data_IF_775495145920
#
_entry.id   IF_775495145920
#
_cell.length_a   1.000
_cell.length_b   1.000
_cell.length_c   1.000
_cell.angle_alpha   90.00
_cell.angle_beta   90.00
_cell.angle_gamma   90.00
#
_symmetry.space_group_name_H-M   'P 1'
#
loop_
_entity.id
_entity.type
_entity.pdbx_description
1 polymer ?
#
# COMPACT_ATOMS: atom_id res chain seq x y z
N UNK A 1 -21.27 -31.05 -10.38
CA UNK A 1 -20.78 -31.00 -8.80
C UNK A 1 -19.17 -30.22 -9.51
N UNK A 2 -18.74 -30.16 -9.99
CA UNK A 2 -17.37 -29.46 -10.59
C UNK A 2 -17.79 -28.84 -11.66
N UNK A 3 -19.06 -28.45 -12.31
CA UNK A 3 -19.78 -27.48 -13.35
C UNK A 3 -20.16 -26.33 -13.37
N UNK A 4 -20.68 -26.88 -11.49
CA UNK A 4 -21.27 -25.34 -10.83
C UNK A 4 -20.65 -24.42 -10.77
N UNK A 5 -19.10 -24.81 -10.24
CA UNK A 5 -18.43 -23.42 -9.82
C UNK A 5 -17.47 -22.54 -10.51
N UNK A 6 -17.39 -22.90 -11.80
CA UNK A 6 -17.19 -22.70 -12.84
C UNK A 6 -18.08 -21.31 -13.56
N UNK A 7 -19.68 -21.75 -13.42
CA UNK A 7 -20.35 -20.71 -13.97
C UNK A 7 -20.55 -19.96 -13.09
N UNK A 8 -20.52 -20.19 -11.25
CA UNK A 8 -20.77 -19.49 -10.77
C UNK A 8 -19.97 -18.01 -10.50
N UNK A 9 -18.59 -18.33 -11.00
CA UNK A 9 -17.12 -17.64 -11.59
C UNK A 9 -17.54 -16.32 -11.88
N UNK A 10 -17.87 -17.20 -13.30
CA UNK A 10 -18.08 -16.29 -14.50
C UNK A 10 -19.26 -15.09 -14.38
N UNK A 11 -20.20 -15.77 -13.87
CA UNK A 11 -21.40 -14.86 -13.37
C UNK A 11 -21.20 -13.92 -12.28
N UNK A 12 -20.23 -14.30 -11.31
CA UNK A 12 -19.63 -13.00 -10.66
C UNK A 12 -18.83 -11.75 -11.51
N UNK A 13 -17.86 -12.67 -11.86
CA UNK A 13 -16.95 -11.85 -13.02
C UNK A 13 -18.18 -10.68 -13.80
N UNK A 14 -19.06 -11.21 -14.55
CA UNK A 14 -19.90 -10.20 -15.76
C UNK A 14 -20.35 -9.43 -14.14
N UNK A 15 -21.26 -9.69 -13.07
CA UNK A 15 -21.68 -8.60 -12.16
C UNK A 15 -20.44 -7.66 -12.08
N UNK A 16 -19.40 -8.00 -11.60
CA UNK A 16 -18.61 -6.76 -11.61
C UNK A 16 -18.03 -5.92 -12.46
N UNK A 17 -18.22 -6.46 -13.94
CA UNK A 17 -17.91 -5.68 -15.29
C UNK A 17 -18.97 -4.75 -15.40
N UNK A 18 -20.46 -5.39 -15.48
CA UNK A 18 -21.65 -4.14 -15.10
C UNK A 18 -21.65 -3.24 -14.50
N UNK A 19 -21.56 -3.61 -12.69
CA UNK A 19 -20.77 -2.34 -12.24
C UNK A 19 -20.40 -1.42 -12.47
N UNK A 20 -18.73 -1.25 -12.99
CA UNK A 20 -18.25 -0.87 -13.45
C UNK A 20 -18.41 0.48 -14.61
N UNK A 21 -19.13 -0.17 -15.35
CA UNK A 21 -20.13 0.75 -16.21
C UNK A 21 -21.01 1.74 -15.92
N UNK A 22 -21.22 1.72 -14.96
CA UNK A 22 -22.40 2.32 -15.05
C UNK A 22 -22.45 3.43 -13.62
N UNK A 23 -21.06 3.74 -13.28
CA UNK A 23 -20.27 4.70 -12.45
C UNK A 23 -20.41 6.45 -13.34
N UNK A 24 -21.03 6.92 -12.68
CA UNK A 24 -21.22 8.48 -13.22
C UNK A 24 -19.84 9.21 -13.20
N UNK A 25 -19.37 9.39 -14.63
CA UNK A 25 -18.66 10.46 -14.72
C UNK A 25 -18.54 11.72 -14.71
N UNK A 26 -18.05 12.28 -13.18
CA UNK A 26 -18.07 13.69 -12.77
C UNK A 26 -16.88 14.43 -13.23
N UNK A 27 -17.52 15.32 -14.63
CA UNK A 27 -16.52 16.34 -14.94
C UNK A 27 -17.01 17.60 -14.31
N UNK A 28 -15.60 17.57 -13.42
CA UNK A 28 -15.61 18.76 -12.24
C UNK A 28 -14.76 19.66 -12.33
N UNK A 29 -14.32 20.29 -12.46
CA UNK A 29 -12.80 21.33 -12.50
C UNK A 29 -13.55 22.11 -10.95
N UNK A 30 -12.53 21.60 -10.03
CA UNK A 30 -12.42 22.53 -9.04
C UNK A 30 -11.01 23.07 -8.32
N UNK A 31 -10.39 24.38 -8.72
CA UNK A 31 -9.55 24.53 -8.13
C UNK A 31 -10.44 24.92 -6.89
N UNK A 32 -9.14 24.67 -5.91
CA UNK A 32 -9.34 24.72 -4.35
C UNK A 32 -7.85 24.82 -4.00
N UNK A 33 -7.67 26.32 -3.69
CA UNK A 33 -6.81 26.80 -2.43
C UNK A 33 -6.15 25.92 -1.60
N UNK A 34 -4.69 26.16 -1.48
CA UNK A 34 -3.75 25.77 -0.05
C UNK A 34 -4.32 26.48 0.93
N UNK A 35 -5.63 26.00 1.59
CA UNK A 35 -5.66 25.90 3.01
C UNK A 35 -5.00 25.28 4.23
N UNK A 36 -3.78 26.48 4.65
CA UNK A 36 -3.08 25.84 5.75
C UNK A 36 -3.75 24.93 6.64
N UNK A 37 -3.82 23.89 6.60
CA UNK A 37 -4.73 23.16 7.61
C UNK A 37 -3.84 22.82 8.26
N UNK A 38 -4.00 22.90 9.56
CA UNK A 38 -3.20 22.76 10.84
C UNK A 38 -2.37 21.12 11.14
N UNK A 39 -1.45 20.83 11.26
CA UNK A 39 -1.40 19.18 11.53
C UNK A 39 -1.63 19.06 12.83
N UNK A 40 -2.39 18.25 13.59
CA UNK A 40 -2.57 17.99 14.45
C UNK A 40 -1.64 17.03 14.85
N UNK A 41 -1.75 16.95 16.35
CA UNK A 41 0.06 16.21 17.48
C UNK A 41 -0.34 15.14 17.42
N UNK A 42 0.78 14.25 16.94
CA UNK A 42 0.34 12.73 17.22
C UNK A 42 1.18 12.16 18.49
N UNK A 43 2.45 12.65 18.42
CA UNK A 43 2.94 12.55 19.80
C UNK A 43 3.17 13.35 20.82
N UNK A 44 3.08 12.61 22.28
CA UNK A 44 2.84 13.58 23.29
C UNK A 44 4.21 13.21 24.41
N UNK A 45 4.35 14.39 25.34
CA UNK A 45 5.82 13.99 25.86
C UNK A 45 5.68 12.75 26.94
N UNK A 46 4.06 12.82 27.26
CA UNK A 46 3.73 11.47 28.63
C UNK A 46 3.80 10.60 28.02
N UNK A 47 3.49 10.57 26.49
CA UNK A 47 2.99 8.78 26.18
C UNK A 47 3.79 8.61 24.64
N UNK A 48 4.93 8.34 25.21
CA UNK A 48 6.07 7.64 24.08
C UNK A 48 5.41 6.47 23.28
N UNK A 49 5.38 6.78 22.08
CA UNK A 49 4.62 5.81 21.12
C UNK A 49 3.23 5.77 20.68
N UNK A 50 2.97 7.33 21.29
CA UNK A 50 0.91 7.61 21.60
C UNK A 50 1.13 7.57 19.47
N UNK A 51 -0.34 7.74 19.30
CA UNK A 51 -1.40 7.81 17.80
C UNK A 51 -2.15 8.25 18.14
N UNK A 52 -2.74 9.78 17.88
CA UNK A 52 -4.05 10.03 17.89
C UNK A 52 -5.02 9.94 17.40
N UNK A 53 -4.84 9.07 16.39
CA UNK A 53 -6.19 8.60 15.26
C UNK A 53 -6.48 7.09 15.44
N UNK A 54 -5.72 6.61 15.22
CA UNK A 54 -5.06 5.04 15.37
C UNK A 54 -5.18 4.64 14.00
N UNK A 55 -5.14 5.41 13.12
CA UNK A 55 -4.69 5.26 11.92
C UNK A 55 -3.18 5.63 11.25
N UNK A 56 -2.41 4.81 10.39
CA UNK A 56 -1.03 4.40 10.18
C UNK A 56 -1.05 4.43 8.45
N UNK A 57 0.14 5.26 7.96
CA UNK A 57 0.40 4.79 6.98
C UNK A 57 2.08 3.83 6.36
N UNK A 58 1.62 3.34 5.72
CA UNK A 58 2.86 2.23 5.60
C UNK A 58 4.01 3.45 4.74
N UNK A 59 5.33 3.02 5.65
CA UNK A 59 6.22 3.86 5.38
C UNK A 59 7.72 3.14 5.06
N UNK A 60 7.96 1.71 4.88
CA UNK A 60 8.57 1.04 4.63
C UNK A 60 8.28 -0.38 5.02
N UNK A 61 8.81 -1.34 4.10
CA UNK A 61 8.91 -2.89 3.55
C UNK A 61 10.10 -3.07 3.44
N UNK A 62 10.63 -4.19 4.68
CA UNK A 62 11.52 -5.06 4.56
C UNK A 62 11.07 -6.87 4.25
N UNK A 63 11.55 -6.95 2.64
CA UNK A 63 10.72 -8.19 1.77
C UNK A 63 11.96 -9.33 1.99
N UNK A 64 11.54 -10.65 2.05
CA UNK A 64 12.48 -11.73 1.88
C UNK A 64 12.72 -12.24 0.33
N UNK A 65 13.39 -13.06 -0.07
CA UNK A 65 13.40 -12.97 -1.94
C UNK A 65 14.36 -14.84 -1.41
N UNK A 66 13.43 -15.69 -1.02
CA UNK A 66 13.96 -17.15 -1.82
C UNK A 66 12.67 -18.20 -0.67
N UNK A 67 13.16 -19.33 -0.78
CA UNK A 67 12.29 -20.80 -0.51
C UNK A 67 12.78 -21.03 0.49
N UNK A 68 13.50 -20.61 1.23
CA UNK A 68 14.42 -21.32 3.00
C UNK A 68 14.90 -20.15 3.55
N UNK A 69 14.55 -20.21 5.03
CA UNK A 69 15.12 -19.10 6.03
C UNK A 69 16.61 -19.52 5.86
N UNK A 70 17.09 -19.92 5.85
CA UNK A 70 18.60 -20.27 5.85
C UNK A 70 19.45 -19.18 4.62
N UNK A 71 18.70 -19.18 3.94
CA UNK A 71 19.06 -18.62 2.52
C UNK A 71 18.16 -17.36 2.11
N UNK A 72 18.43 -16.69 0.93
CA UNK A 72 17.90 -15.50 0.35
C UNK A 72 18.56 -14.37 0.50
N UNK A 73 17.78 -13.56 -0.32
CA UNK A 73 18.15 -11.94 -0.39
C UNK A 73 17.71 -11.08 0.17
N UNK A 74 17.40 -9.95 1.34
CA UNK A 74 16.53 -8.88 1.88
C UNK A 74 16.58 -8.00 0.62
N UNK A 75 15.67 -7.24 0.86
CA UNK A 75 15.37 -5.90 -0.39
C UNK A 75 14.78 -4.96 0.67
N UNK A 76 14.97 -3.60 0.87
CA UNK A 76 14.26 -2.79 0.98
C UNK A 76 13.82 -2.26 0.27
N UNK A 77 12.37 -1.37 1.10
CA UNK A 77 11.70 -0.70 -0.03
C UNK A 77 10.97 0.52 1.02
N UNK A 78 11.35 1.74 0.29
CA UNK A 78 10.93 3.01 1.23
C UNK A 78 9.69 4.04 0.53
N UNK A 79 9.20 4.49 1.07
CA UNK A 79 8.37 5.38 0.78
C UNK A 79 9.37 6.88 0.69
N UNK A 80 9.36 7.62 -0.47
CA UNK A 80 9.94 8.93 -0.45
C UNK A 80 8.71 9.80 -0.19
N UNK A 81 7.59 9.66 -1.17
CA UNK A 81 7.19 11.14 -1.01
C UNK A 81 5.23 10.74 -1.65
N UNK A 82 4.47 10.69 -0.72
CA UNK A 82 2.86 10.45 -1.64
C UNK A 82 3.25 8.68 -2.22
N UNK A 83 2.83 8.75 -3.39
CA UNK A 83 2.62 7.62 -3.58
C UNK A 83 4.14 6.87 -4.66
N UNK A 84 5.58 7.56 -4.21
CA UNK A 84 6.82 7.43 -4.84
C UNK A 84 7.22 6.56 -3.85
N UNK A 85 8.39 5.52 -4.27
CA UNK A 85 9.01 4.17 -3.54
C UNK A 85 9.85 4.54 -4.17
N UNK A 86 10.72 4.04 -3.31
CA UNK A 86 12.25 3.43 -3.85
C UNK A 86 12.51 2.07 -3.44
N UNK A 87 12.85 0.96 -4.45
CA UNK A 87 13.47 -0.45 -4.20
C UNK A 87 15.30 -0.42 -3.56
N UNK A 88 15.81 -0.36 -2.42
CA UNK A 88 17.05 -0.68 -2.51
C UNK A 88 17.03 -1.67 -2.34
N UNK A 89 18.31 -2.23 -3.24
CA UNK A 89 18.50 -3.61 -3.37
C UNK A 89 20.42 -3.44 -3.33
N UNK A 90 20.97 -3.74 -1.98
CA UNK A 90 22.50 -3.94 -1.67
C UNK A 90 22.48 -1.67 -2.10
N UNK A 91 23.26 -2.01 -3.22
CA UNK A 91 23.99 -1.05 -3.79
C UNK A 91 22.88 -0.18 -4.99
N UNK A 92 22.27 -1.17 -5.52
CA UNK A 92 21.38 -0.99 -6.55
C UNK A 92 20.14 -0.32 -6.09
N UNK A 93 19.96 1.17 -6.32
CA UNK A 93 18.41 1.84 -5.95
C UNK A 93 17.90 2.38 -7.04
N UNK A 94 16.49 2.02 -6.94
CA UNK A 94 15.46 1.94 -8.13
C UNK A 94 14.09 2.51 -8.11
N UNK A 95 13.52 3.42 -8.41
CA UNK A 95 12.17 4.39 -8.17
C UNK A 95 11.04 2.80 -8.36
N UNK A 96 10.06 2.77 -8.15
CA UNK A 96 9.17 1.94 -7.91
C UNK A 96 7.81 2.27 -7.40
N UNK A 97 6.91 1.98 -7.74
CA UNK A 97 5.43 2.42 -7.88
C UNK A 97 4.47 1.76 -6.67
N UNK A 98 3.46 2.49 -5.77
CA UNK A 98 2.99 2.09 -5.16
C UNK A 98 2.23 0.55 -5.15
N UNK A 99 2.30 0.20 -7.00
CA UNK A 99 1.78 -0.98 -7.28
C UNK A 99 2.74 -2.32 -6.87
N UNK A 100 3.85 -1.60 -7.50
CA UNK A 100 4.79 -2.75 -6.84
C UNK A 100 4.75 -3.26 -5.76
N UNK A 101 4.63 -2.42 -4.39
CA UNK A 101 4.90 -2.62 -3.35
C UNK A 101 3.68 -3.42 -2.85
N UNK A 102 2.50 -2.99 -2.81
CA UNK A 102 1.23 -4.21 -2.95
C UNK A 102 1.54 -5.19 -3.07
N UNK A 103 2.38 -5.85 -4.59
CA UNK A 103 2.74 -6.57 -4.96
C UNK A 103 3.85 -8.01 -4.18
N UNK A 104 4.41 -7.11 -3.09
CA UNK A 104 5.09 -7.57 -2.44
C UNK A 104 4.16 -8.49 -0.93
N UNK A 105 2.89 -8.68 -1.63
CA UNK A 105 1.90 -9.63 -0.61
C UNK A 105 2.19 -11.02 -0.69
N UNK A 106 3.04 -11.60 -1.61
CA UNK A 106 3.40 -13.00 -1.68
C UNK A 106 2.71 -13.45 -2.53
N UNK A 107 3.06 -15.24 -1.92
CA UNK A 107 2.44 -16.23 -3.03
C UNK A 107 2.61 -16.87 -3.98
N UNK A 108 4.05 -16.46 -4.17
CA UNK A 108 4.69 -17.53 -4.82
C UNK A 108 6.53 -17.02 -4.88
N UNK A 109 7.66 -17.36 -5.77
CA UNK A 109 9.11 -17.33 -6.18
C UNK A 109 9.54 -15.92 -6.09
N UNK A 110 8.67 -14.48 -5.53
CA UNK A 110 8.65 -13.24 -5.67
C UNK A 110 9.06 -13.22 -3.88
N UNK A 111 9.34 -11.41 -4.30
CA UNK A 111 9.52 -10.90 -2.75
C UNK A 111 8.46 -11.11 -1.73
N UNK A 112 8.96 -11.73 -0.71
CA UNK A 112 7.19 -11.54 0.01
C UNK A 112 7.49 -10.48 0.94
N UNK A 113 6.86 -9.82 1.43
CA UNK A 113 6.74 -8.83 2.94
C UNK A 113 7.16 -9.44 4.13
N UNK A 114 8.25 -9.64 5.06
CA UNK A 114 8.76 -9.91 5.91
C UNK A 114 8.62 -9.09 7.35
N UNK A 115 8.55 -7.64 6.66
CA UNK A 115 8.69 -6.57 7.66
C UNK A 115 7.88 -5.56 7.10
N UNK A 116 6.70 -5.04 8.22
CA UNK A 116 6.09 -3.31 7.26
C UNK A 116 6.17 -2.64 8.80
N UNK A 117 6.80 -1.33 7.82
CA UNK A 117 7.00 -0.21 9.39
C UNK A 117 6.34 0.57 8.52
N UNK A 118 5.17 0.55 9.61
CA UNK A 118 3.79 1.98 9.37
C UNK A 118 4.25 3.02 10.35
N UNK A 119 4.20 4.32 9.70
CA UNK A 119 3.67 5.68 10.61
C UNK A 119 3.08 6.32 10.95
N UNK A 120 2.53 7.17 11.89
CA UNK A 120 1.26 7.55 12.21
C UNK A 120 0.75 8.73 10.71
N UNK A 121 -0.55 8.41 10.55
CA UNK A 121 -1.12 9.42 9.37
C UNK A 121 -1.22 10.79 10.18
N UNK A 122 -0.88 11.33 9.14
CA UNK A 122 -0.67 13.12 9.77
C UNK A 122 -2.46 13.29 9.50
N UNK A 123 -2.64 13.69 10.41
CA UNK A 123 -4.10 14.72 10.33
C UNK A 123 -4.00 15.62 10.15
N UNK A 124 -5.00 16.81 9.66
CA UNK A 124 -4.40 17.91 9.06
C UNK A 124 -6.54 18.72 9.10
N UNK A 125 -6.45 19.72 10.53
CA UNK A 125 -7.61 20.29 10.16
C UNK A 125 -7.78 22.14 9.80
#
# INVERSE_FOLDING_TARGET
MLLDEADEDKKLEQLRLSKARDAPREDGKVASKEEESKVVAFSFEDDPGSNNSGFYELQGVITHKGRSSNSGHYVGWVRIEGDRWAMCDDDDVQPVSSEDVLRLSGGGDWHCAYLLLYGPRILRN
#
